data_IF_208067081979
#
_entry.id   IF_208067081979
#
_cell.length_a   1.000
_cell.length_b   1.000
_cell.length_c   1.000
_cell.angle_alpha   90.00
_cell.angle_beta   90.00
_cell.angle_gamma   90.00
#
_symmetry.space_group_name_H-M   'P 1'
#
loop_
_entity.id
_entity.type
_entity.pdbx_description
1 polymer ?
#
# COMPACT_ATOMS: atom_id res chain seq x y z
N UNK A 1 11.73 5.37 -6.00
CA UNK A 1 10.79 6.85 -5.53
C UNK A 1 11.23 6.66 -3.57
N UNK A 2 10.75 5.76 -2.99
CA UNK A 2 10.39 5.88 -2.13
C UNK A 2 12.44 5.72 -0.79
N UNK A 3 13.08 5.03 -1.56
CA UNK A 3 14.48 5.16 -1.58
C UNK A 3 14.88 6.01 -0.55
N UNK A 4 15.11 7.03 -1.63
CA UNK A 4 15.54 8.78 -1.15
C UNK A 4 14.89 9.48 0.38
N UNK A 5 13.48 9.56 -0.23
CA UNK A 5 12.72 9.66 1.36
C UNK A 5 12.58 9.35 2.44
N UNK A 6 13.09 7.66 2.30
CA UNK A 6 12.66 6.82 3.38
C UNK A 6 14.30 6.63 4.09
N UNK A 7 15.62 7.30 3.32
CA UNK A 7 17.00 6.90 3.74
C UNK A 7 17.09 8.56 4.02
N UNK A 8 16.67 9.46 4.31
CA UNK A 8 16.74 10.80 4.60
C UNK A 8 16.31 11.10 5.89
N UNK A 9 17.09 12.01 6.66
CA UNK A 9 16.60 12.75 7.73
C UNK A 9 16.26 11.83 8.84
N UNK A 10 15.30 12.06 9.57
CA UNK A 10 14.46 11.21 10.64
C UNK A 10 14.27 10.16 10.51
N UNK A 11 13.74 9.64 9.25
CA UNK A 11 13.51 8.39 9.21
C UNK A 11 14.35 7.88 9.00
N UNK A 12 15.81 7.72 8.27
CA UNK A 12 16.51 7.22 8.25
C UNK A 12 17.19 6.78 9.61
N UNK A 13 17.32 8.39 10.70
CA UNK A 13 17.69 7.74 12.08
C UNK A 13 16.87 6.58 12.53
N UNK A 14 15.28 6.71 12.88
CA UNK A 14 14.55 5.89 13.21
C UNK A 14 15.03 4.44 12.53
N UNK A 15 14.96 4.06 11.54
CA UNK A 15 15.56 3.14 10.64
C UNK A 15 16.58 2.31 11.77
N UNK A 16 17.71 3.20 11.37
CA UNK A 16 19.08 3.15 12.11
C UNK A 16 19.17 2.84 13.47
N UNK A 17 18.50 3.17 14.36
CA UNK A 17 18.15 2.84 15.71
C UNK A 17 17.20 1.69 15.54
N UNK A 18 16.82 0.86 14.78
CA UNK A 18 15.78 0.00 14.38
C UNK A 18 14.34 0.06 15.54
N UNK A 19 13.88 1.03 15.47
CA UNK A 19 12.79 1.58 15.66
C UNK A 19 11.76 1.37 15.01
N UNK A 20 11.68 2.02 13.89
CA UNK A 20 10.64 1.06 12.63
C UNK A 20 11.58 0.37 11.69
N UNK A 21 10.47 -0.62 10.77
CA UNK A 21 10.99 -1.26 9.93
C UNK A 21 9.73 -0.63 8.39
N UNK A 22 10.83 -0.40 6.92
CA UNK A 22 9.84 -0.08 6.06
C UNK A 22 10.23 -1.59 5.20
N UNK A 23 9.30 -2.16 4.66
CA UNK A 23 9.01 -2.78 3.43
C UNK A 23 8.14 -2.38 2.02
N UNK A 24 8.68 -2.29 0.95
CA UNK A 24 8.12 -1.97 -0.33
C UNK A 24 8.43 -2.99 -1.03
N UNK A 25 6.81 -3.15 -1.40
CA UNK A 25 6.50 -3.97 -2.40
C UNK A 25 5.84 -3.26 -3.51
N UNK A 26 6.53 -4.45 -4.77
CA UNK A 26 5.85 -3.56 -5.50
C UNK A 26 5.16 -4.64 -6.47
N UNK A 27 3.88 -3.76 -6.78
CA UNK A 27 2.62 -5.30 -6.97
C UNK A 27 3.01 -5.42 -8.77
N UNK A 28 3.61 -4.87 -9.31
CA UNK A 28 4.21 -5.87 -10.92
C UNK A 28 4.45 -7.01 -10.36
N UNK A 29 5.47 -7.19 -9.52
CA UNK A 29 6.36 -8.42 -9.00
C UNK A 29 5.23 -9.79 -8.88
N UNK A 30 3.84 -9.36 -8.55
CA UNK A 30 3.20 -10.08 -7.86
C UNK A 30 1.66 -10.51 -9.15
N UNK A 31 1.95 -9.49 -10.07
CA UNK A 31 1.02 -9.80 -11.29
C UNK A 31 1.67 -11.54 -11.94
N UNK A 32 0.78 -11.99 -12.46
CA UNK A 32 0.76 -13.16 -13.78
C UNK A 32 1.13 -12.77 -15.14
N UNK A 33 1.04 -11.29 -14.89
CA UNK A 33 1.68 -10.83 -16.75
C UNK A 33 2.66 -9.84 -16.02
N UNK A 34 3.78 -9.59 -15.75
CA UNK A 34 4.41 -8.53 -15.20
C UNK A 34 4.80 -6.87 -16.10
N UNK A 35 4.34 -7.33 -16.99
CA UNK A 35 4.38 -5.91 -18.39
C UNK A 35 2.47 -5.54 -17.98
N UNK A 36 1.79 -6.59 -17.86
CA UNK A 36 0.28 -6.19 -17.40
C UNK A 36 -0.38 -5.53 -16.32
N UNK A 37 -0.36 -4.17 -15.65
CA UNK A 37 -0.98 -4.30 -14.21
C UNK A 37 -2.36 -3.32 -13.74
N UNK A 38 -2.59 -2.85 -15.38
CA UNK A 38 -3.79 -2.19 -15.65
C UNK A 38 -4.76 -2.26 -16.73
N UNK A 39 -5.52 -2.16 -16.80
CA UNK A 39 -7.23 -2.34 -17.11
C UNK A 39 -7.69 -1.72 -17.84
N UNK A 40 -8.47 -1.59 -18.97
CA UNK A 40 -9.68 -0.37 -19.25
C UNK A 40 -10.81 -0.79 -18.66
N UNK A 41 -11.47 0.49 -18.44
CA UNK A 41 -12.57 0.38 -17.37
C UNK A 41 -14.04 0.10 -17.67
N UNK A 42 -14.08 -0.68 -17.07
CA UNK A 42 -16.05 -1.22 -17.57
C UNK A 42 -16.82 0.00 -18.26
N UNK A 43 -17.64 -0.31 -19.15
CA UNK A 43 -18.08 1.02 -19.59
C UNK A 43 -17.18 1.70 -20.62
N UNK A 44 -15.96 1.30 -20.92
CA UNK A 44 -15.35 2.12 -21.55
C UNK A 44 -15.13 3.65 -21.20
N UNK A 45 -14.55 4.28 -22.11
CA UNK A 45 -14.07 5.97 -21.55
C UNK A 45 -12.86 6.06 -21.85
N UNK A 46 -12.03 7.08 -22.02
CA UNK A 46 -10.37 7.55 -21.78
C UNK A 46 -10.02 7.28 -19.94
N UNK A 47 -8.67 6.46 -20.43
CA UNK A 47 -7.55 6.44 -18.99
C UNK A 47 -7.64 4.80 -18.91
N UNK A 48 -6.95 4.61 -17.59
CA UNK A 48 -6.56 2.93 -17.18
C UNK A 48 -6.93 2.91 -15.67
N UNK A 49 -7.28 1.78 -15.35
CA UNK A 49 -7.81 1.21 -13.87
C UNK A 49 -6.64 0.32 -13.60
N UNK A 50 -5.97 0.49 -12.29
CA UNK A 50 -5.45 -0.89 -11.69
C UNK A 50 -5.94 -2.17 -11.69
N UNK A 51 -5.01 -3.06 -12.02
CA UNK A 51 -5.74 -4.43 -12.28
C UNK A 51 -6.15 -4.54 -10.70
N UNK A 52 -7.14 -5.49 -10.52
CA UNK A 52 -7.14 -6.08 -9.29
C UNK A 52 -6.10 -6.50 -8.81
N UNK A 53 -5.85 -7.85 -9.35
CA UNK A 53 -5.01 -8.91 -9.50
C UNK A 53 -3.56 -8.66 -8.71
N UNK A 54 -2.92 -7.81 -9.36
CA UNK A 54 -1.97 -7.58 -8.38
C UNK A 54 -1.39 -7.25 -7.46
N UNK A 55 -2.43 -6.25 -7.21
CA UNK A 55 -2.94 -5.74 -5.67
C UNK A 55 -3.31 -6.65 -4.35
N UNK A 56 -4.26 -7.54 -5.46
CA UNK A 56 -4.77 -8.78 -4.41
C UNK A 56 -3.62 -9.83 -3.86
N UNK A 57 -3.06 -10.39 -4.77
CA UNK A 57 -1.75 -11.01 -4.77
C UNK A 57 -0.40 -10.68 -4.17
N UNK A 58 -0.19 -9.29 -3.95
CA UNK A 58 0.48 -8.79 -3.00
C UNK A 58 0.10 -8.55 -1.70
N UNK A 59 -1.25 -8.09 -0.90
CA UNK A 59 -1.67 -8.18 0.04
C UNK A 59 -1.62 -9.61 0.30
N UNK A 60 -2.23 -10.21 -0.08
CA UNK A 60 -2.22 -11.59 0.30
C UNK A 60 -0.94 -12.39 0.59
N UNK A 61 0.36 -12.03 -0.36
CA UNK A 61 1.42 -12.60 0.20
C UNK A 61 2.18 -11.72 1.27
N UNK A 62 2.06 -10.76 1.28
CA UNK A 62 2.37 -9.86 3.03
C UNK A 62 1.12 -10.26 4.20
N UNK A 63 0.21 -10.56 4.05
CA UNK A 63 -0.56 -11.23 5.03
C UNK A 63 -0.41 -12.82 5.73
N UNK A 64 0.22 -13.76 4.47
CA UNK A 64 0.87 -15.17 4.85
C UNK A 64 2.04 -14.65 5.71
N UNK A 65 3.14 -13.75 5.29
CA UNK A 65 4.51 -13.96 6.20
C UNK A 65 4.38 -13.40 7.84
N UNK A 66 3.03 -13.21 8.08
CA UNK A 66 2.75 -12.39 9.49
C UNK A 66 1.27 -12.58 9.92
N UNK A 67 1.47 -13.25 10.97
CA UNK A 67 0.21 -13.12 11.99
C UNK A 67 -0.45 -11.66 12.04
N UNK A 68 0.19 -11.23 11.98
CA UNK A 68 -0.33 -9.42 12.61
C UNK A 68 -1.34 -8.84 11.35
N UNK A 69 -2.57 -8.61 12.24
CA UNK A 69 -3.92 -7.68 11.49
C UNK A 69 -3.32 -6.29 11.42
N UNK A 70 -2.85 -5.94 9.98
CA UNK A 70 -2.66 -4.46 9.47
C UNK A 70 -3.84 -3.95 9.19
N UNK A 71 -3.49 -2.44 9.59
CA UNK A 71 -4.43 -1.36 8.93
C UNK A 71 -4.25 -1.23 7.09
N UNK A 72 -4.95 -1.48 6.39
CA UNK A 72 -5.09 -0.98 5.16
C UNK A 72 -5.53 0.12 5.11
N UNK A 73 -4.52 1.17 4.09
CA UNK A 73 -5.35 2.44 3.68
C UNK A 73 -4.74 3.21 2.00
N UNK A 74 -5.91 3.15 1.31
CA UNK A 74 -5.57 3.67 0.20
C UNK A 74 -5.44 4.85 -0.07
N UNK A 75 -4.84 5.55 -0.57
CA UNK A 75 -4.48 7.08 -1.07
C UNK A 75 -4.65 7.40 -2.19
N UNK A 76 -6.00 8.16 -2.14
CA UNK A 76 -6.38 8.94 -3.24
C UNK A 76 -6.36 10.23 -3.26
N UNK A 77 -6.95 11.50 -4.00
CA UNK A 77 -6.79 12.99 -4.01
C UNK A 77 -7.74 13.30 -3.16
N UNK A 78 -8.56 12.98 -2.54
CA UNK A 78 -9.47 13.35 -2.33
C UNK A 78 -10.13 12.89 -0.32
N UNK A 79 -9.62 11.34 -0.89
CA UNK A 79 -10.21 10.80 0.70
C UNK A 79 -9.48 9.61 1.03
N UNK A 80 -9.05 9.65 2.35
CA UNK A 80 -8.43 8.07 2.76
C UNK A 80 -9.07 7.34 2.82
N UNK A 81 -8.93 6.23 1.97
CA UNK A 81 -10.00 4.97 2.24
C UNK A 81 -9.57 4.08 2.90
N UNK A 82 -10.14 3.95 4.49
CA UNK A 82 -9.90 2.62 5.00
C UNK A 82 -10.54 1.55 4.60
N UNK A 83 -9.46 0.59 4.27
CA UNK A 83 -10.19 -0.61 3.93
C UNK A 83 -10.28 -2.11 4.80
N UNK A 84 -9.87 -1.65 6.49
CA UNK A 84 -10.57 -2.60 7.17
C UNK A 84 -10.86 -1.52 8.32
N UNK A 85 -11.96 -1.38 8.99
CA UNK A 85 -12.56 -0.79 10.10
C UNK A 85 -11.56 -0.86 11.83
N UNK A 86 -11.67 0.80 11.77
CA UNK A 86 -10.97 1.24 12.73
C UNK A 86 -10.63 1.21 14.37
N UNK A 87 -10.09 0.55 14.48
CA UNK A 87 -9.85 0.41 16.68
C UNK A 87 -10.46 2.01 16.94
N UNK A 88 -11.02 1.69 17.90
CA UNK A 88 -11.39 3.38 18.99
C UNK A 88 -10.43 4.02 18.94
N UNK A 89 -9.20 4.02 19.45
CA UNK A 89 -8.19 4.83 19.46
C UNK A 89 -7.94 5.44 18.48
N UNK A 90 -8.21 5.78 17.18
CA UNK A 90 -7.88 6.37 15.78
C UNK A 90 -9.11 7.29 15.54
N UNK A 91 -10.47 6.74 16.51
CA UNK A 91 -11.52 8.00 15.99
C UNK A 91 -11.88 9.08 16.98
N UNK A 92 -10.97 8.92 17.66
CA UNK A 92 -10.56 9.92 19.30
C UNK A 92 -10.16 11.20 18.76
N UNK A 93 -9.35 11.82 17.52
CA UNK A 93 -8.64 12.37 17.06
C UNK A 93 -7.91 12.54 15.32
N UNK A 94 -8.93 13.27 14.77
CA UNK A 94 -9.16 13.71 13.26
C UNK A 94 -7.78 14.94 13.47
N UNK A 95 -7.06 14.80 12.45
CA UNK A 95 -6.07 15.34 12.15
C UNK A 95 -6.75 16.87 11.54
#
# INVERSE_FOLDING_TARGET
MFENVLGHSILKIAREKALVQYNLFNIREYAENKRCVDDRPYGGGPGMVMKPEPIFNTVEAIERETDARYKKILLTQGVIVFLNPLPETWQKNPI
#
